data_IF_076459115232
#
_entry.id   IF_076459115232
#
_cell.length_a   1.000
_cell.length_b   1.000
_cell.length_c   1.000
_cell.angle_alpha   90.00
_cell.angle_beta   90.00
_cell.angle_gamma   90.00
#
_symmetry.space_group_name_H-M   'P 1'
#
loop_
_entity.id
_entity.type
_entity.pdbx_description
1 polymer ?
#
# COMPACT_ATOMS: atom_id res chain seq x y z
N UNK A 1 -34.94 -21.58 16.92
CA UNK A 1 -35.09 -20.44 15.74
C UNK A 1 -33.28 -21.14 15.39
N UNK A 2 -33.56 -21.97 15.15
CA UNK A 2 -32.15 -22.08 14.54
C UNK A 2 -31.19 -21.52 12.71
N UNK A 3 -30.91 -20.36 13.56
CA UNK A 3 -30.18 -19.62 12.75
C UNK A 3 -29.55 -19.56 11.43
N UNK A 4 -28.78 -20.91 12.16
CA UNK A 4 -27.82 -21.76 11.16
C UNK A 4 -28.47 -22.55 9.76
N UNK A 5 -29.90 -23.44 10.36
CA UNK A 5 -30.67 -24.16 9.11
C UNK A 5 -30.83 -23.42 8.56
N UNK A 6 -31.56 -21.99 8.68
CA UNK A 6 -32.05 -21.02 7.78
C UNK A 6 -31.21 -20.41 6.99
N UNK A 7 -29.89 -19.76 7.35
CA UNK A 7 -28.87 -19.42 6.78
C UNK A 7 -28.28 -21.16 5.66
N UNK A 8 -28.50 -21.82 5.75
CA UNK A 8 -27.92 -23.61 4.89
C UNK A 8 -29.08 -23.55 3.92
N UNK A 9 -30.15 -23.08 4.05
CA UNK A 9 -31.15 -23.36 3.08
C UNK A 9 -31.12 -22.50 2.09
N UNK A 10 -30.27 -21.24 2.15
CA UNK A 10 -30.43 -20.44 1.56
C UNK A 10 -29.61 -20.26 0.07
N UNK A 11 -29.43 -19.90 -0.98
CA UNK A 11 -29.01 -19.99 -2.22
C UNK A 11 -27.52 -19.29 -1.55
N UNK A 12 -26.64 -19.64 -2.84
CA UNK A 12 -25.21 -19.05 -1.94
C UNK A 12 -25.23 -17.32 -2.82
N UNK A 13 -25.95 -17.16 -3.32
CA UNK A 13 -26.16 -15.54 -3.58
C UNK A 13 -26.75 -14.98 -2.31
N UNK A 14 -28.33 -15.42 -2.00
CA UNK A 14 -28.59 -14.96 -1.01
C UNK A 14 -27.35 -14.89 0.32
N UNK A 15 -26.78 -16.11 0.15
CA UNK A 15 -25.90 -16.01 1.55
C UNK A 15 -24.93 -14.98 1.32
N UNK A 16 -24.53 -14.42 -0.09
CA UNK A 16 -23.65 -13.38 -0.77
C UNK A 16 -24.40 -12.09 0.06
N UNK A 17 -25.54 -12.03 -0.39
CA UNK A 17 -26.46 -10.82 -0.40
C UNK A 17 -26.89 -10.97 1.24
N UNK A 18 -26.82 -11.32 1.89
CA UNK A 18 -27.27 -11.32 3.63
C UNK A 18 -26.12 -11.00 4.23
N UNK A 19 -25.13 -11.51 3.77
CA UNK A 19 -23.81 -11.19 4.71
C UNK A 19 -23.10 -9.61 4.31
N UNK A 20 -23.54 -9.43 3.04
CA UNK A 20 -23.22 -7.96 2.95
C UNK A 20 -24.30 -6.69 3.72
N UNK A 21 -25.43 -7.38 3.85
CA UNK A 21 -26.52 -6.32 4.74
C UNK A 21 -26.10 -6.87 5.97
N UNK A 22 -25.62 -7.30 6.81
CA UNK A 22 -25.15 -7.77 8.13
C UNK A 22 -23.97 -6.97 8.34
N UNK A 23 -22.69 -6.82 7.54
CA UNK A 23 -21.47 -6.16 7.23
C UNK A 23 -22.19 -4.64 7.47
N UNK A 24 -23.12 -4.27 6.82
CA UNK A 24 -23.51 -2.60 7.11
C UNK A 24 -24.52 -2.51 8.24
N UNK A 25 -25.24 -3.43 8.39
CA UNK A 25 -26.27 -3.08 9.87
C UNK A 25 -24.99 -3.30 11.41
N UNK A 26 -23.96 -4.05 11.40
CA UNK A 26 -23.23 -4.22 12.28
C UNK A 26 -21.84 -3.36 12.60
N UNK A 27 -21.81 -2.50 11.62
CA UNK A 27 -20.86 -1.45 11.22
C UNK A 27 -19.53 -1.69 10.97
N UNK A 28 -19.07 -3.06 10.04
CA UNK A 28 -17.91 -3.69 10.08
C UNK A 28 -17.68 -3.07 8.46
N UNK A 29 -18.62 -2.65 7.95
CA UNK A 29 -18.12 -1.83 6.52
C UNK A 29 -18.27 -0.30 6.90
N UNK A 30 -16.97 0.39 7.24
CA UNK A 30 -16.88 1.99 7.55
C UNK A 30 -17.60 2.67 6.61
N UNK A 31 -18.26 3.60 7.23
CA UNK A 31 -19.04 4.37 6.30
C UNK A 31 -18.03 6.07 5.95
N UNK A 32 -17.24 5.23 4.38
CA UNK A 32 -16.36 6.63 4.47
C UNK A 32 -16.77 8.34 4.81
N UNK A 33 -18.00 8.32 3.81
CA UNK A 33 -18.90 8.92 3.77
C UNK A 33 -18.92 10.17 5.22
N UNK A 34 -18.94 9.39 5.90
CA UNK A 34 -19.32 9.81 7.80
C UNK A 34 -17.83 9.50 8.36
N UNK A 35 -17.09 8.97 8.36
CA UNK A 35 -15.48 8.85 9.31
C UNK A 35 -15.19 10.57 9.54
N UNK A 36 -14.91 10.76 8.67
CA UNK A 36 -14.04 12.54 9.01
C UNK A 36 -15.41 13.46 9.53
N UNK A 37 -16.62 13.23 9.29
CA UNK A 37 -17.30 14.52 10.29
C UNK A 37 -17.24 13.81 12.03
N UNK A 38 -17.33 12.29 11.97
CA UNK A 38 -17.28 12.45 13.43
C UNK A 38 -15.54 12.98 14.10
N UNK A 39 -14.44 12.60 13.60
CA UNK A 39 -13.30 12.36 13.96
C UNK A 39 -13.16 14.20 14.15
N UNK A 40 -13.60 15.00 13.42
CA UNK A 40 -13.08 16.52 13.37
C UNK A 40 -14.04 17.23 14.16
N UNK A 41 -15.30 17.01 15.19
CA UNK A 41 -16.11 17.58 15.46
C UNK A 41 -15.57 18.56 17.30
N UNK A 42 -14.38 17.98 17.49
CA UNK A 42 -14.02 18.92 17.92
C UNK A 42 -12.43 19.17 17.41
N UNK A 43 -11.77 20.02 16.75
CA UNK A 43 -10.38 19.86 16.07
C UNK A 43 -10.90 21.78 15.22
N UNK A 44 -10.51 22.26 15.56
CA UNK A 44 -9.46 23.53 14.94
C UNK A 44 -9.63 23.10 13.68
N UNK A 45 -10.48 23.97 12.30
CA UNK A 45 -10.13 23.37 11.13
C UNK A 45 -9.46 25.00 10.81
N UNK A 46 -8.25 23.74 9.91
CA UNK A 46 -7.08 24.57 9.54
C UNK A 46 -6.88 24.35 7.70
N UNK A 47 -6.42 25.62 7.11
CA UNK A 47 -6.41 25.49 5.75
C UNK A 47 -5.39 24.52 5.24
N UNK A 48 -5.30 23.57 4.22
CA UNK A 48 -4.15 22.21 4.48
C UNK A 48 -3.49 22.91 3.31
N UNK A 49 -3.32 24.31 2.85
CA UNK A 49 -2.65 24.35 2.08
C UNK A 49 -1.47 25.83 2.74
N UNK A 50 -1.93 26.26 3.66
CA UNK A 50 -1.01 27.55 4.25
C UNK A 50 -1.38 27.05 5.61
N UNK A 51 -2.00 25.93 6.41
CA UNK A 51 -1.79 26.02 7.68
C UNK A 51 -2.64 26.82 8.81
N UNK A 52 -2.67 28.09 8.01
CA UNK A 52 -3.66 29.28 8.93
C UNK A 52 -5.27 28.92 9.18
N UNK A 53 -5.50 29.81 10.31
CA UNK A 53 -7.05 29.20 10.77
C UNK A 53 -8.07 30.73 10.19
N UNK A 54 -7.00 31.58 9.32
CA UNK A 54 -8.34 32.48 8.59
C UNK A 54 -8.99 31.99 7.54
N UNK A 55 -10.47 31.74 8.05
CA UNK A 55 -11.05 31.08 6.81
C UNK A 55 -12.67 31.06 6.98
N UNK A 56 -13.59 31.48 6.10
CA UNK A 56 -14.77 31.31 5.93
C UNK A 56 -15.56 30.41 5.23
N UNK A 57 -16.95 30.19 5.52
CA UNK A 57 -17.85 29.14 5.55
C UNK A 57 -17.94 29.70 4.05
N UNK A 58 -17.41 28.91 2.83
CA UNK A 58 -18.19 28.97 1.58
C UNK A 58 -19.26 27.78 0.87
N UNK A 59 -20.24 27.90 1.58
CA UNK A 59 -21.42 27.61 1.10
C UNK A 59 -21.28 25.62 1.60
N UNK A 60 -22.36 25.41 1.46
CA UNK A 60 -22.19 24.00 1.33
C UNK A 60 -22.76 22.99 -0.05
N UNK A 61 -21.70 22.22 -0.23
CA UNK A 61 -22.04 21.21 -1.63
C UNK A 61 -22.90 19.49 -1.32
N UNK A 62 -23.56 18.82 -1.70
CA UNK A 62 -24.15 17.46 -1.11
C UNK A 62 -23.88 17.48 0.29
N UNK A 63 -24.69 18.21 1.28
CA UNK A 63 -24.46 18.34 1.82
C UNK A 63 -23.31 18.28 2.83
N UNK A 64 -22.08 18.64 2.41
CA UNK A 64 -20.57 19.08 3.26
C UNK A 64 -20.22 20.63 3.28
N UNK A 65 -20.00 20.64 4.18
CA UNK A 65 -19.45 22.28 4.58
C UNK A 65 -18.01 22.50 3.73
N UNK A 66 -17.91 23.94 2.95
CA UNK A 66 -16.84 23.95 2.22
C UNK A 66 -16.10 25.22 2.84
N UNK A 67 -15.13 25.82 3.30
CA UNK A 67 -14.48 26.91 3.61
C UNK A 67 -13.34 27.37 2.49
N UNK A 68 -13.08 28.57 2.65
CA UNK A 68 -12.03 29.38 1.83
C UNK A 68 -11.29 30.19 2.75
N UNK A 69 -9.74 29.71 2.39
CA UNK A 69 -8.84 30.32 3.23
C UNK A 69 -8.79 32.17 2.92
N UNK A 70 -8.90 33.00 3.23
CA UNK A 70 -8.25 34.18 3.37
C UNK A 70 -6.82 34.71 2.76
N UNK A 71 -6.22 33.78 2.82
CA UNK A 71 -5.03 34.01 2.52
C UNK A 71 -4.23 33.37 1.45
N UNK A 72 -4.93 32.18 1.18
CA UNK A 72 -4.04 31.69 0.08
C UNK A 72 -5.34 31.89 -1.37
N UNK A 73 -6.66 32.63 -0.27
CA UNK A 73 -7.76 32.35 -1.55
C UNK A 73 -8.39 31.01 -1.86
N UNK A 74 -7.55 29.91 -1.46
CA UNK A 74 -7.96 28.45 -1.94
C UNK A 74 -9.04 28.10 -1.33
N UNK A 75 -10.12 26.77 -1.85
CA UNK A 75 -11.54 26.25 -1.37
C UNK A 75 -10.86 25.11 -0.86
N UNK A 76 -11.57 24.66 0.67
CA UNK A 76 -11.18 23.39 0.97
C UNK A 76 -12.44 22.58 1.37
N UNK A 77 -12.47 21.00 1.47
CA UNK A 77 -13.63 20.77 2.88
C UNK A 77 -12.65 19.65 3.80
N UNK A 78 -13.87 19.29 4.52
CA UNK A 78 -13.26 18.33 5.47
C UNK A 78 -13.06 16.64 4.73
N UNK A 79 -12.48 16.49 3.94
CA UNK A 79 -11.94 15.43 2.67
C UNK A 79 -11.09 15.87 2.20
N UNK A 80 -10.87 17.26 2.01
CA UNK A 80 -8.91 17.49 1.20
C UNK A 80 -7.93 17.01 2.06
N UNK A 81 -7.12 16.47 0.99
CA UNK A 81 -5.69 16.29 1.62
C UNK A 81 -5.61 14.63 1.79
N UNK A 82 -7.28 14.14 2.10
CA UNK A 82 -7.99 12.47 1.78
C UNK A 82 -7.65 11.68 0.66
N UNK A 83 -7.65 10.50 0.83
CA UNK A 83 -7.66 9.52 0.10
C UNK A 83 -9.12 9.58 -0.74
N UNK A 84 -10.06 9.89 0.00
CA UNK A 84 -11.29 9.83 -0.60
C UNK A 84 -11.68 11.62 -1.07
N UNK A 85 -10.52 12.67 -1.60
CA UNK A 85 -11.11 13.78 -2.02
C UNK A 85 -11.73 14.04 -3.06
N UNK A 86 -12.31 14.53 -3.82
CA UNK A 86 -12.73 14.71 -5.16
C UNK A 86 -13.26 13.73 -5.85
N UNK A 87 -13.65 12.18 -5.09
CA UNK A 87 -14.34 10.76 -4.50
C UNK A 87 -15.88 11.58 -5.00
N UNK A 88 -16.38 11.35 -6.28
CA UNK A 88 -18.33 11.35 -6.40
C UNK A 88 -18.59 10.20 -6.22
N UNK A 89 -18.61 8.98 -6.46
CA UNK A 89 -19.09 7.83 -5.87
C UNK A 89 -18.69 6.70 -4.85
N UNK A 90 -18.74 7.84 -3.52
CA UNK A 90 -18.10 6.72 -2.26
C UNK A 90 -18.35 5.56 -1.96
N UNK A 91 -19.54 5.55 -2.07
CA UNK A 91 -20.38 3.99 -2.10
C UNK A 91 -19.79 3.09 -2.35
N UNK A 92 -19.57 3.08 -3.94
CA UNK A 92 -18.96 2.18 -5.19
C UNK A 92 -17.29 2.07 -4.32
N UNK A 93 -16.74 3.09 -4.23
CA UNK A 93 -15.12 3.03 -3.96
C UNK A 93 -14.93 2.28 -2.66
N UNK A 94 -15.78 2.55 -1.67
CA UNK A 94 -15.73 1.62 -0.66
C UNK A 94 -15.87 -0.02 -0.91
N UNK A 95 -16.64 -0.31 -1.56
CA UNK A 95 -16.36 -1.91 -2.18
C UNK A 95 -15.39 -1.73 -2.97
N UNK A 96 -15.20 -0.85 -3.60
CA UNK A 96 -13.82 -1.09 -4.94
C UNK A 96 -12.29 -1.33 -3.76
N UNK A 97 -12.62 -0.91 -2.14
CA UNK A 97 -11.58 -1.38 -1.22
C UNK A 97 -11.48 -2.77 -0.86
N UNK A 98 -12.56 -3.64 -0.90
CA UNK A 98 -12.73 -4.76 -0.56
C UNK A 98 -12.43 -5.64 -1.58
N UNK A 99 -12.19 -5.18 -3.30
CA UNK A 99 -12.15 -5.71 -4.47
C UNK A 99 -10.51 -5.92 -4.37
N UNK A 100 -10.33 -4.24 -3.92
CA UNK A 100 -8.38 -4.31 -4.01
C UNK A 100 -7.99 -5.65 -3.37
N UNK A 101 -8.63 -6.27 -1.97
CA UNK A 101 -7.98 -6.77 -0.81
C UNK A 101 -8.26 -8.21 -1.53
N UNK A 102 -9.14 -8.60 -2.12
CA UNK A 102 -9.39 -9.62 -2.89
C UNK A 102 -8.92 -10.09 -4.48
N UNK A 103 -7.93 -9.29 -4.39
CA UNK A 103 -6.97 -8.72 -5.62
C UNK A 103 -7.68 -8.88 -7.10
N UNK A 104 -8.72 -8.66 -6.82
CA UNK A 104 -9.84 -8.43 -8.20
C UNK A 104 -9.05 -7.31 -9.56
N UNK A 105 -8.93 -8.06 -10.72
CA UNK A 105 -8.67 -6.91 -11.54
C UNK A 105 -9.29 -5.51 -11.87
N UNK A 106 -8.72 -4.52 -12.56
CA UNK A 106 -8.98 -3.75 -12.65
C UNK A 106 -10.69 -3.22 -13.74
N UNK A 107 -10.43 -4.31 -14.75
CA UNK A 107 -11.40 -4.37 -15.70
C UNK A 107 -12.68 -5.48 -14.77
N UNK A 108 -12.43 -6.56 -14.18
CA UNK A 108 -13.59 -7.22 -13.50
C UNK A 108 -13.98 -6.38 -12.42
N UNK A 109 -13.04 -5.05 -11.70
CA UNK A 109 -13.67 -4.35 -10.57
C UNK A 109 -14.59 -3.21 -11.04
N UNK A 110 -14.34 -2.69 -12.19
CA UNK A 110 -14.30 -2.13 -13.27
C UNK A 110 -16.34 -2.79 -13.78
N UNK A 111 -16.56 -3.92 -14.29
CA UNK A 111 -17.84 -4.69 -15.01
C UNK A 111 -18.51 -4.61 -13.21
N UNK A 112 -18.26 -5.08 -12.07
CA UNK A 112 -18.78 -5.64 -11.11
C UNK A 112 -19.54 -4.18 -10.90
N UNK A 113 -19.05 -3.12 -10.44
CA UNK A 113 -19.35 -1.82 -9.68
C UNK A 113 -20.20 -1.24 -10.97
N UNK A 114 -19.95 -1.52 -12.28
CA UNK A 114 -20.73 -0.77 -13.31
C UNK A 114 -20.32 0.64 -13.25
N UNK A 115 -18.87 0.78 -13.14
CA UNK A 115 -18.13 2.29 -13.38
C UNK A 115 -17.26 1.94 -14.72
N UNK A 116 -16.54 3.42 -15.19
CA UNK A 116 -15.67 2.90 -16.19
C UNK A 116 -13.97 2.48 -15.58
N UNK A 117 -13.60 2.03 -16.46
CA UNK A 117 -11.76 0.99 -16.31
C UNK A 117 -11.41 2.46 -15.74
N UNK A 118 -11.15 3.63 -16.21
CA UNK A 118 -10.49 4.86 -15.74
C UNK A 118 -10.82 5.01 -14.54
N UNK A 119 -12.01 5.21 -14.16
CA UNK A 119 -12.91 5.53 -12.59
C UNK A 119 -12.17 4.70 -11.68
N UNK A 120 -11.86 3.47 -12.24
CA UNK A 120 -11.24 2.20 -11.14
C UNK A 120 -9.44 2.28 -10.83
N UNK A 121 -9.46 2.66 -12.09
CA UNK A 121 -7.37 3.05 -12.36
C UNK A 121 -7.44 4.54 -11.31
N UNK A 122 -7.98 5.72 -11.18
CA UNK A 122 -7.80 6.89 -10.75
C UNK A 122 -7.63 6.35 -8.95
N UNK A 123 -9.08 5.67 -8.58
CA UNK A 123 -9.18 5.00 -7.51
C UNK A 123 -8.05 4.10 -6.94
N UNK A 124 -7.79 3.43 -7.95
CA UNK A 124 -6.28 2.65 -7.39
C UNK A 124 -5.06 3.32 -6.80
N UNK A 125 -4.97 4.36 -7.88
CA UNK A 125 -4.14 5.18 -7.48
C UNK A 125 -4.03 6.25 -6.24
N UNK A 126 -5.30 6.64 -5.94
CA UNK A 126 -5.71 7.16 -4.86
C UNK A 126 -5.34 6.06 -3.60
N UNK A 127 -5.80 4.87 -3.70
CA UNK A 127 -5.29 3.84 -2.77
C UNK A 127 -3.63 4.21 -2.18
N UNK A 128 -2.91 3.81 -3.57
CA UNK A 128 -1.72 3.09 -3.24
C UNK A 128 -1.11 4.94 -2.73
N UNK A 129 -1.32 5.88 -2.94
CA UNK A 129 -0.77 7.12 -2.72
C UNK A 129 -1.14 7.26 -0.65
N UNK A 130 -2.55 7.08 -1.03
CA UNK A 130 -2.52 7.18 0.46
C UNK A 130 -2.20 6.09 1.52
N UNK A 131 -1.07 4.58 0.92
CA UNK A 131 -0.56 3.38 1.74
C UNK A 131 0.84 3.87 1.61
N UNK A 132 1.08 5.16 1.09
CA UNK A 132 2.92 5.68 0.67
C UNK A 132 3.12 5.79 2.67
N UNK A 133 2.03 6.60 3.00
CA UNK A 133 2.30 6.97 4.16
C UNK A 133 2.55 6.15 5.60
N UNK A 134 1.94 4.95 5.23
CA UNK A 134 2.38 3.15 6.23
C UNK A 134 4.13 3.47 6.17
N UNK A 135 4.97 3.57 4.75
CA UNK A 135 6.15 3.53 4.45
C UNK A 135 7.17 4.85 5.60
N UNK A 136 7.50 4.49 6.88
CA UNK A 136 8.08 5.68 7.42
C UNK A 136 8.69 6.05 9.05
N UNK A 137 8.20 4.49 9.64
CA UNK A 137 8.72 4.44 10.90
C UNK A 137 10.10 3.79 11.27
N UNK A 138 11.41 3.95 12.10
CA UNK A 138 12.02 3.85 12.50
C UNK A 138 11.82 1.96 12.72
N UNK A 139 12.63 0.98 12.79
CA UNK A 139 12.69 -0.19 13.11
C UNK A 139 12.78 -0.61 14.77
N UNK A 140 12.33 -1.88 15.20
CA UNK A 140 12.57 -2.02 16.14
C UNK A 140 13.17 -3.36 16.98
N UNK A 141 14.20 -3.64 17.29
CA UNK A 141 14.75 -4.94 17.45
C UNK A 141 15.28 -5.78 16.33
N UNK A 142 14.52 -6.89 16.32
CA UNK A 142 15.29 -7.96 14.51
C UNK A 142 14.38 -7.38 13.62
N UNK A 143 15.51 -6.75 12.50
CA UNK A 143 14.76 -6.51 11.26
C UNK A 143 14.93 -7.71 10.17
N UNK A 144 14.35 -8.12 9.53
CA UNK A 144 14.07 -8.81 8.70
C UNK A 144 14.17 -8.02 7.23
N UNK A 145 15.01 -8.65 6.16
CA UNK A 145 15.05 -7.57 4.95
C UNK A 145 15.27 -8.57 4.11
N UNK A 146 15.13 -8.37 3.00
CA UNK A 146 14.75 -9.37 1.61
C UNK A 146 14.77 -8.23 0.42
N UNK A 147 15.67 -8.74 -0.90
CA UNK A 147 15.14 -8.21 -2.44
C UNK A 147 14.10 -9.01 -3.24
N UNK A 148 13.26 -8.21 -3.66
CA UNK A 148 12.24 -9.09 -4.90
C UNK A 148 12.20 -8.49 -5.99
N UNK A 149 12.74 -8.96 -6.87
CA UNK A 149 12.80 -8.75 -8.34
C UNK A 149 11.60 -8.83 -9.00
N UNK A 150 10.85 -7.63 -9.77
CA UNK A 150 10.21 -7.40 -11.12
C UNK A 150 10.49 -7.24 -12.05
N UNK A 151 9.65 -7.91 -12.97
CA UNK A 151 9.94 -7.66 -14.77
C UNK A 151 9.25 -6.36 -14.86
N UNK A 152 9.54 -5.05 -15.43
CA UNK A 152 9.22 -3.88 -15.63
C UNK A 152 8.09 -3.96 -16.98
N UNK A 153 7.02 -2.96 -16.47
CA UNK A 153 6.14 -3.45 -17.26
C UNK A 153 5.74 -2.03 -17.74
N UNK A 154 6.14 -1.42 -18.67
CA UNK A 154 5.98 -0.28 -19.49
C UNK A 154 4.38 -0.13 -20.06
N UNK A 155 3.68 -0.75 -19.65
CA UNK A 155 2.27 -0.59 -20.35
C UNK A 155 1.63 1.03 -20.12
N UNK A 156 1.23 0.98 -21.47
CA UNK A 156 0.98 2.43 -21.71
C UNK A 156 2.10 3.56 -22.42
N UNK A 157 3.35 3.65 -22.32
CA UNK A 157 4.27 4.16 -22.50
C UNK A 157 4.39 4.36 -24.48
N UNK A 158 4.46 5.39 -24.66
CA UNK A 158 4.60 5.73 -26.27
C UNK A 158 6.30 5.87 -26.56
N UNK A 159 7.50 6.03 -25.46
CA UNK A 159 8.50 6.00 -25.86
C UNK A 159 9.38 4.75 -25.34
N UNK A 160 9.20 3.42 -26.13
CA UNK A 160 10.03 2.58 -25.47
C UNK A 160 11.54 2.53 -26.05
N UNK A 161 12.50 1.68 -25.44
CA UNK A 161 14.07 1.96 -25.90
C UNK A 161 14.19 0.50 -26.54
N UNK A 162 12.89 -0.26 -26.88
CA UNK A 162 12.87 -1.69 -27.13
C UNK A 162 11.59 -2.06 -27.90
N UNK A 163 11.66 -2.70 -28.58
CA UNK A 163 10.28 -3.46 -28.97
C UNK A 163 8.93 -3.77 -28.04
N UNK A 164 7.79 -3.65 -28.88
CA UNK A 164 6.74 -3.33 -28.02
C UNK A 164 5.95 -5.11 -28.35
N UNK A 165 5.76 -5.94 -27.36
CA UNK A 165 5.28 -6.76 -27.20
C UNK A 165 3.66 -6.70 -26.57
N UNK A 166 2.78 -7.93 -26.41
CA UNK A 166 1.51 -7.78 -26.00
C UNK A 166 1.35 -8.48 -24.64
N UNK A 167 2.39 -9.32 -23.95
CA UNK A 167 2.24 -10.08 -22.58
C UNK A 167 3.85 -9.89 -22.44
N UNK A 168 3.99 -9.94 -20.85
CA UNK A 168 5.53 -9.98 -20.34
C UNK A 168 5.74 -11.09 -20.41
N UNK A 169 5.26 -12.05 -20.67
CA UNK A 169 5.70 -13.48 -20.70
C UNK A 169 6.42 -13.98 -22.30
N UNK A 170 6.07 -12.56 -23.35
CA UNK A 170 6.75 -12.82 -24.81
C UNK A 170 7.85 -11.82 -25.20
N UNK A 171 8.14 -11.28 -23.93
CA UNK A 171 9.94 -10.62 -23.68
C UNK A 171 10.52 -11.78 -23.37
N UNK A 172 11.49 -11.86 -24.13
CA UNK A 172 12.82 -12.68 -24.03
C UNK A 172 13.36 -12.03 -23.18
N UNK A 173 13.60 -12.24 -21.83
CA UNK A 173 14.27 -11.77 -20.53
C UNK A 173 15.71 -12.62 -20.47
N UNK A 174 16.45 -12.44 -20.15
CA UNK A 174 17.75 -13.49 -19.99
C UNK A 174 17.12 -13.70 -18.49
N UNK A 175 17.41 -15.40 -18.16
CA UNK A 175 17.08 -16.03 -16.65
C UNK A 175 18.61 -15.22 -15.42
N UNK A 176 17.84 -15.36 -14.94
CA UNK A 176 18.53 -14.55 -13.92
C UNK A 176 18.59 -13.14 -13.64
N UNK A 177 19.75 -12.48 -12.79
CA UNK A 177 19.33 -10.84 -12.68
C UNK A 177 19.78 -10.26 -14.19
N UNK A 178 18.97 -9.26 -14.36
CA UNK A 178 19.35 -8.58 -15.80
C UNK A 178 18.60 -7.65 -15.49
N UNK A 179 19.60 -6.11 -16.23
CA UNK A 179 19.62 -4.93 -16.03
C UNK A 179 17.45 -4.78 -16.18
N UNK A 180 17.20 -5.64 -16.77
CA UNK A 180 15.54 -5.45 -17.21
C UNK A 180 14.08 -5.63 -15.91
N UNK A 181 14.86 -6.14 -14.59
CA UNK A 181 14.30 -6.04 -13.68
C UNK A 181 14.20 -4.96 -12.61
N UNK A 182 13.48 -4.63 -11.90
CA UNK A 182 12.79 -3.60 -11.17
C UNK A 182 13.14 -4.72 -9.96
N UNK A 183 14.10 -4.16 -8.71
CA UNK A 183 14.48 -4.45 -7.09
C UNK A 183 13.95 -3.66 -6.68
N UNK A 184 13.47 -4.71 -5.80
CA UNK A 184 12.81 -3.80 -4.52
C UNK A 184 13.05 -4.16 -3.55
N UNK A 185 13.12 -3.39 -2.21
CA UNK A 185 13.86 -4.16 -0.92
C UNK A 185 12.48 -4.24 -0.19
N UNK A 186 12.70 -4.66 0.66
CA UNK A 186 11.92 -5.05 1.32
C UNK A 186 11.95 -5.65 3.14
N UNK A 187 11.82 -4.94 3.98
CA UNK A 187 12.12 -5.02 4.98
C UNK A 187 10.84 -5.15 6.23
N UNK A 188 10.96 -5.76 7.40
CA UNK A 188 10.14 -5.23 8.46
C UNK A 188 10.77 -5.56 9.96
N UNK A 189 10.40 -5.36 11.07
CA UNK A 189 10.58 -5.83 12.01
C UNK A 189 9.72 -6.65 12.86
N UNK A 190 9.84 -7.36 13.70
CA UNK A 190 8.98 -8.18 14.61
C UNK A 190 7.75 -7.80 15.19
N UNK A 191 7.56 -6.39 15.07
CA UNK A 191 6.41 -5.82 15.25
C UNK A 191 5.30 -5.70 14.09
N UNK A 192 5.96 -6.01 12.94
CA UNK A 192 4.94 -5.87 11.97
C UNK A 192 4.97 -4.42 11.35
N UNK A 193 5.85 -3.65 11.51
CA UNK A 193 6.57 -2.41 10.37
C UNK A 193 6.91 -2.60 9.08
N UNK A 194 6.38 -2.95 8.62
CA UNK A 194 6.66 -3.15 6.69
C UNK A 194 7.24 -2.04 6.01
N UNK A 195 8.12 -2.54 5.05
CA UNK A 195 8.86 -1.16 4.89
C UNK A 195 8.99 -1.61 2.58
N UNK A 196 8.17 -1.35 2.32
CA UNK A 196 8.66 -1.46 0.81
C UNK A 196 9.31 -0.22 -0.32
N UNK A 197 10.92 -0.44 -0.64
CA UNK A 197 11.09 0.76 -1.46
C UNK A 197 11.75 0.45 -2.57
N UNK A 198 11.38 0.79 -3.67
CA UNK A 198 12.33 0.39 -4.95
C UNK A 198 13.79 0.81 -4.85
N UNK A 199 14.66 0.06 -5.10
CA UNK A 199 15.87 0.01 -4.53
C UNK A 199 16.59 0.58 -5.84
N UNK A 200 16.68 -0.12 -7.25
CA UNK A 200 17.28 0.22 -8.32
C UNK A 200 16.84 -0.83 -9.47
N UNK A 201 17.03 -0.42 -11.06
CA UNK A 201 17.05 -1.04 -11.88
C UNK A 201 18.20 -2.12 -11.81
N UNK A 202 17.70 -3.35 -12.15
CA UNK A 202 19.05 -4.35 -12.17
C UNK A 202 19.42 -5.45 -10.85
N UNK A 203 20.43 -5.53 -10.32
CA UNK A 203 21.08 -6.08 -9.49
C UNK A 203 20.82 -4.77 -8.16
N UNK A 204 20.54 -5.55 -6.79
CA UNK A 204 20.91 -4.06 -5.36
C UNK A 204 22.36 -4.08 -5.45
N UNK A 205 22.75 -3.24 -4.95
CA UNK A 205 23.96 -3.08 -4.39
C UNK A 205 24.13 -2.05 -3.37
N UNK A 206 24.95 -2.12 -1.90
CA UNK A 206 24.95 -1.76 -0.84
C UNK A 206 24.50 -0.24 -0.94
N UNK A 207 24.45 1.14 -1.80
CA UNK A 207 24.41 2.14 -1.64
C UNK A 207 22.77 2.01 -2.07
N UNK A 208 21.95 1.17 -2.66
CA UNK A 208 20.99 0.90 -3.00
C UNK A 208 19.83 0.50 -1.95
N UNK A 209 20.48 -0.62 -1.09
CA UNK A 209 19.88 -0.64 0.38
C UNK A 209 20.41 0.44 1.28
N UNK A 210 21.42 0.89 1.33
CA UNK A 210 21.46 2.27 2.17
C UNK A 210 20.65 3.69 1.81
N UNK A 211 19.88 3.73 0.82
CA UNK A 211 19.14 4.50 0.01
C UNK A 211 17.30 4.04 0.37
N UNK A 212 17.79 3.27 0.75
CA UNK A 212 15.96 2.51 0.71
C UNK A 212 15.83 2.31 2.44
N UNK A 213 16.57 1.34 2.89
CA UNK A 213 16.04 1.34 4.18
C UNK A 213 17.33 1.85 5.34
N UNK A 214 18.19 2.17 4.78
CA UNK A 214 19.52 2.22 5.86
C UNK A 214 19.06 3.71 6.46
N UNK A 215 18.10 5.00 6.12
CA UNK A 215 17.56 5.51 7.79
C UNK A 215 16.57 5.41 8.31
N UNK A 216 16.29 3.75 8.43
CA UNK A 216 15.66 3.02 9.27
C UNK A 216 15.68 2.51 10.30
N UNK A 217 17.15 2.06 9.98
CA UNK A 217 18.23 1.42 10.79
C UNK A 217 19.17 2.13 11.97
N UNK A 218 18.70 1.55 12.43
CA UNK A 218 19.75 2.25 14.17
C UNK A 218 20.90 1.02 14.59
N UNK A 219 21.96 1.61 15.71
CA UNK A 219 23.14 0.57 15.15
C UNK A 219 22.41 -0.71 16.88
N UNK A 220 21.58 -0.52 16.80
CA UNK A 220 20.87 -1.20 17.95
C UNK A 220 19.93 -2.39 17.46
N UNK A 221 19.97 -2.21 16.16
CA UNK A 221 18.92 -3.23 15.48
C UNK A 221 19.76 -4.76 14.81
N UNK A 222 19.35 -5.84 14.93
CA UNK A 222 19.90 -7.04 14.63
C UNK A 222 19.23 -7.05 13.29
N UNK A 223 19.71 -7.47 12.26
CA UNK A 223 19.33 -7.47 11.08
C UNK A 223 19.35 -8.65 10.75
N UNK A 224 18.34 -9.53 9.96
CA UNK A 224 18.31 -11.22 9.41
C UNK A 224 18.13 -10.83 7.91
N UNK A 225 19.16 -11.34 7.18
CA UNK A 225 18.89 -10.91 5.69
C UNK A 225 19.25 -12.48 4.79
N UNK A 226 19.13 -13.10 3.92
CA UNK A 226 19.53 -13.64 2.49
C UNK A 226 20.88 -13.61 2.44
N UNK A 227 21.54 -14.37 2.34
CA UNK A 227 23.00 -14.71 2.29
C UNK A 227 23.57 -13.38 0.92
N UNK A 228 22.99 -12.93 0.57
CA UNK A 228 23.00 -11.63 -0.72
C UNK A 228 24.48 -10.87 -0.28
N UNK A 229 25.44 -11.15 -1.24
CA UNK A 229 26.76 -10.01 -1.29
C UNK A 229 26.34 -7.90 -0.65
N UNK A 230 25.86 -7.95 -1.30
CA UNK A 230 25.83 -6.50 -1.13
C UNK A 230 24.84 -6.10 0.10
N UNK A 231 23.93 -6.83 0.77
CA UNK A 231 23.36 -6.56 1.96
C UNK A 231 24.00 -7.02 2.97
N UNK A 232 24.82 -7.88 2.98
CA UNK A 232 26.61 -8.57 3.71
C UNK A 232 27.32 -7.28 4.00
N UNK A 233 27.53 -6.69 2.60
CA UNK A 233 28.40 -5.80 2.50
C UNK A 233 28.22 -4.55 3.38
N UNK A 234 26.70 -4.02 3.00
CA UNK A 234 26.16 -2.77 3.70
C UNK A 234 26.30 -3.06 5.19
N UNK A 235 25.80 -4.24 5.87
CA UNK A 235 25.91 -4.80 6.92
C UNK A 235 27.28 -4.40 7.89
N UNK A 236 27.99 -4.99 7.34
CA UNK A 236 29.23 -5.02 7.68
C UNK A 236 29.74 -3.58 7.77
N UNK A 237 29.56 -2.56 7.03
CA UNK A 237 30.11 -1.11 6.67
C UNK A 237 29.36 0.02 7.65
N UNK A 238 28.26 -0.56 7.92
CA UNK A 238 26.94 0.12 9.21
C UNK A 238 27.59 -0.58 10.16
N UNK A 239 28.19 -1.50 10.59
CA UNK A 239 28.79 -2.19 11.90
C UNK A 239 27.24 -2.61 12.45
N UNK A 240 26.43 -3.34 11.64
CA UNK A 240 25.35 -3.98 12.31
C UNK A 240 25.39 -5.35 12.59
N UNK A 241 24.87 -5.89 13.99
CA UNK A 241 25.05 -7.45 13.64
C UNK A 241 23.98 -8.22 13.26
N UNK A 242 24.50 -8.54 12.14
CA UNK A 242 24.07 -9.03 10.88
C UNK A 242 24.06 -10.80 11.02
N UNK A 243 22.78 -11.95 10.97
CA UNK A 243 22.59 -13.02 11.08
C UNK A 243 22.05 -13.05 8.98
N UNK A 244 22.85 -14.09 8.63
CA UNK A 244 22.71 -14.32 7.47
C UNK A 244 22.06 -15.65 7.09
N UNK A 245 21.22 -15.87 6.34
CA UNK A 245 20.54 -17.43 6.14
C UNK A 245 20.79 -18.05 4.66
N UNK A 246 21.01 -19.54 4.54
CA UNK A 246 21.29 -19.86 3.26
C UNK A 246 19.51 -20.55 2.88
N UNK A 247 18.75 -20.29 2.02
CA UNK A 247 17.70 -20.87 1.77
C UNK A 247 17.91 -22.53 1.81
N UNK A 248 18.74 -23.03 1.44
CA UNK A 248 19.36 -24.52 1.29
C UNK A 248 19.91 -25.23 2.65
N UNK A 249 19.87 -24.12 3.34
CA UNK A 249 20.43 -25.19 4.46
C UNK A 249 20.09 -24.65 5.59
N UNK A 250 19.84 -24.04 5.85
CA UNK A 250 19.48 -23.32 7.75
C UNK A 250 18.14 -22.41 7.16
N UNK A 251 16.97 -22.72 7.73
CA UNK A 251 15.99 -21.37 8.08
C UNK A 251 15.85 -20.82 9.41
N UNK A 252 16.44 -21.41 10.82
CA UNK A 252 16.81 -20.57 11.66
C UNK A 252 18.12 -20.83 12.32
N UNK A 253 18.35 -19.82 12.54
CA UNK A 253 19.70 -19.55 13.55
C UNK A 253 19.14 -19.78 15.24
N UNK A 254 20.32 -20.35 15.68
CA UNK A 254 19.63 -19.65 17.88
C UNK A 254 18.46 -19.55 17.91
N UNK A 255 16.93 -20.80 17.36
CA UNK A 255 16.00 -20.49 17.55
C UNK A 255 15.39 -19.20 17.73
N UNK A 256 15.79 -18.32 17.43
CA UNK A 256 14.91 -16.65 17.50
C UNK A 256 15.39 -15.79 15.83
N UNK A 257 16.42 -16.34 15.09
CA UNK A 257 16.67 -15.53 13.52
C UNK A 257 16.25 -16.63 12.49
N UNK A 258 15.35 -15.84 12.23
CA UNK A 258 14.57 -16.33 10.51
C UNK A 258 14.22 -14.70 9.85
N UNK A 259 14.02 -15.20 8.16
CA UNK A 259 13.61 -14.35 7.55
C UNK A 259 11.90 -14.45 6.85
N UNK A 260 11.25 -15.44 8.01
CA UNK A 260 9.86 -15.47 7.03
C UNK A 260 8.68 -14.50 7.33
N UNK A 261 8.86 -13.47 7.94
CA UNK A 261 7.96 -12.24 8.02
C UNK A 261 8.18 -11.49 6.82
N UNK A 262 9.26 -11.73 6.40
CA UNK A 262 9.66 -10.95 4.67
C UNK A 262 8.55 -11.57 3.78
N UNK A 263 8.57 -12.68 4.01
CA UNK A 263 8.57 -13.88 2.65
C UNK A 263 7.03 -14.25 3.02
N UNK A 264 6.58 -14.23 3.95
CA UNK A 264 4.99 -13.82 4.08
C UNK A 264 3.74 -13.38 3.44
#
# INVERSE_FOLDING_TARGET
MDLQLMIEELADQDKKDLLVILKRELGETPQLAKVRSTINENQQVLCPHCHTDDIYGHGIYKGRKRYKCKQCSKTFNDFTGTAISGIKKIDKFQEYLELTLESVSIRKAAKKLRVSTNTIFDWRHKILASLSIINGNSFVGIVECDDKQFKINEKGSRKLDREAYKRPSDRKTKRGISNDKLSVMVATDRKGNPLMKIAKMGRIDSDSVEKTIGSFISPNNILCSDSHPSIILWAKNKELEHHTFVASKQHVKNQCYHVQHVNS
#
